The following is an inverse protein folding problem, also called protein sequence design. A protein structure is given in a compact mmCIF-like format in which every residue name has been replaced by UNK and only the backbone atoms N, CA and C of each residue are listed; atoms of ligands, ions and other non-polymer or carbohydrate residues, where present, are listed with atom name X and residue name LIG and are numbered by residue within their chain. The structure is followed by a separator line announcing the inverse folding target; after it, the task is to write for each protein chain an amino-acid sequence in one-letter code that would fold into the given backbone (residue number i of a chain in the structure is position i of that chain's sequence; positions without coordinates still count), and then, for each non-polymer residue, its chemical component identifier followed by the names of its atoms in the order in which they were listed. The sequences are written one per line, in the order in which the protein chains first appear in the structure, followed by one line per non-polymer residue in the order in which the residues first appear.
data_IF_605444210467
#
_entry.id   IF_605444210467
#
_cell.length_a   1.000
_cell.length_b   1.000
_cell.length_c   1.000
_cell.angle_alpha   90.00
_cell.angle_beta   90.00
_cell.angle_gamma   90.00
#
_symmetry.space_group_name_H-M   'P 1'
#
loop_
_entity.id
_entity.type
_entity.pdbx_description
1 polymer ?
#
# COMPACT_ATOMS: atom_id res chain seq x y z
N UNK A 1 27.18 20.47 5.74
CA UNK A 1 26.99 19.08 5.71
C UNK A 1 26.66 18.56 4.71
N UNK A 2 27.58 17.30 3.99
CA UNK A 2 27.53 16.83 3.06
C UNK A 2 25.78 16.89 2.19
N UNK A 3 25.69 17.18 1.59
CA UNK A 3 24.15 16.73 1.00
C UNK A 3 24.09 15.35 0.18
N UNK A 4 23.79 14.86 1.14
CA UNK A 4 23.76 12.73 1.22
C UNK A 4 22.85 12.47 -0.42
N UNK A 5 24.12 12.30 -1.48
CA UNK A 5 23.46 11.90 -3.09
C UNK A 5 22.15 10.59 -2.76
N UNK A 6 20.98 11.41 -3.56
CA UNK A 6 20.39 11.03 -3.52
C UNK A 6 20.72 9.74 -4.76
N UNK A 7 20.46 8.41 -4.19
CA UNK A 7 20.87 7.00 -5.33
C UNK A 7 19.64 6.47 -5.80
N UNK A 8 19.63 5.59 -7.12
CA UNK A 8 18.33 5.01 -7.67
C UNK A 8 18.22 3.48 -7.09
N UNK A 9 17.25 3.43 -6.39
CA UNK A 9 16.84 2.26 -5.59
C UNK A 9 15.56 1.48 -6.59
N UNK A 10 15.34 0.45 -6.82
CA UNK A 10 14.51 -0.69 -7.11
C UNK A 10 13.68 -1.42 -5.96
N UNK A 11 12.20 -1.15 -5.80
CA UNK A 11 11.65 -1.59 -4.13
C UNK A 11 10.71 -2.43 -5.09
N UNK A 12 10.94 -3.68 -4.54
CA UNK A 12 9.64 -4.65 -4.22
C UNK A 12 8.67 -4.80 -3.50
N UNK A 13 7.85 -4.46 -3.54
CA UNK A 13 6.95 -4.04 -2.27
C UNK A 13 6.60 -5.74 -1.60
N UNK A 14 6.06 -6.03 -2.88
CA UNK A 14 5.80 -7.98 -2.82
C UNK A 14 6.67 -8.93 -2.13
N UNK A 15 7.97 -8.40 -2.30
CA UNK A 15 9.51 -9.25 -1.45
C UNK A 15 9.75 -8.59 -0.45
N UNK A 16 9.65 -7.29 -0.25
CA UNK A 16 9.75 -6.76 0.86
C UNK A 16 11.61 -6.32 0.67
N UNK A 17 11.42 -6.05 -0.61
CA UNK A 17 13.04 -5.93 -0.79
C UNK A 17 13.43 -4.80 -1.62
N UNK A 18 14.54 -4.43 -1.04
CA UNK A 18 15.51 -3.20 -2.00
C UNK A 18 16.54 -3.44 -2.65
N UNK A 19 16.69 -2.51 -4.02
CA UNK A 19 18.11 -3.53 -4.57
C UNK A 19 18.56 -1.94 -5.78
N UNK A 20 19.54 -2.19 -5.63
CA UNK A 20 20.59 -1.33 -6.81
C UNK A 20 20.32 -1.50 -8.11
N UNK A 21 19.71 -2.29 -8.32
CA UNK A 21 19.97 -3.08 -9.99
C UNK A 21 18.35 -3.28 -9.91
N UNK A 22 17.78 -3.18 -11.30
CA UNK A 22 16.41 -3.88 -11.22
C UNK A 22 16.52 -5.74 -11.14
N UNK A 23 15.61 -5.82 -10.57
CA UNK A 23 15.52 -7.94 -10.53
C UNK A 23 14.31 -8.06 -11.26
N UNK A 24 13.19 -7.68 -11.49
CA UNK A 24 12.21 -7.52 -11.88
C UNK A 24 11.37 -7.06 -12.35
N UNK A 25 10.03 -7.10 -13.45
CA UNK A 25 9.23 -6.85 -13.97
C UNK A 25 7.82 -5.68 -12.77
N UNK A 26 8.42 -5.78 -11.50
CA UNK A 26 7.26 -5.36 -10.44
C UNK A 26 7.81 -4.60 -9.49
N UNK A 27 9.15 -3.82 -9.86
CA UNK A 27 9.73 -2.80 -9.06
C UNK A 27 9.33 -1.53 -9.25
N UNK A 28 9.21 -0.91 -8.20
CA UNK A 28 9.32 0.95 -7.91
C UNK A 28 10.70 1.28 -7.76
N UNK A 29 10.93 2.40 -9.07
CA UNK A 29 11.71 2.94 -8.72
C UNK A 29 12.15 4.34 -8.04
N UNK A 30 12.48 4.21 -7.43
CA UNK A 30 12.83 5.75 -6.14
C UNK A 30 14.58 6.09 -6.34
N UNK A 31 14.80 7.64 -5.97
CA UNK A 31 15.79 8.18 -5.65
C UNK A 31 15.56 8.44 -4.09
N UNK A 32 16.68 8.11 -3.78
CA UNK A 32 16.67 8.28 -2.08
C UNK A 32 18.51 8.18 -1.61
N UNK A 33 18.01 9.41 -0.92
CA UNK A 33 19.55 9.24 0.49
C UNK A 33 19.90 8.51 1.26
N UNK A 34 20.95 8.29 1.70
CA UNK A 34 21.09 7.08 2.72
C UNK A 34 19.91 7.02 4.23
N UNK A 35 19.88 8.52 4.62
CA UNK A 35 18.41 8.34 5.83
C UNK A 35 17.20 7.88 4.83
N UNK A 36 17.16 8.51 3.89
CA UNK A 36 15.31 7.70 3.09
C UNK A 36 15.19 6.33 3.13
N UNK A 37 16.90 5.97 2.41
CA UNK A 37 16.80 4.48 2.52
C UNK A 37 17.03 3.93 3.71
N UNK A 38 17.06 4.34 5.09
CA UNK A 38 16.65 3.48 6.20
C UNK A 38 15.45 3.85 6.73
N UNK A 39 14.68 4.97 6.26
CA UNK A 39 13.23 4.95 6.03
C UNK A 39 12.35 4.18 5.41
N UNK A 40 12.90 3.50 4.31
CA UNK A 40 12.25 2.72 3.52
C UNK A 40 12.48 1.46 4.33
N UNK A 41 13.55 0.76 4.33
CA UNK A 41 13.68 0.01 5.05
C UNK A 41 13.14 -1.02 6.32
N UNK A 42 12.90 0.18 7.18
CA UNK A 42 11.86 0.27 8.54
C UNK A 42 10.61 0.04 8.40
N UNK A 43 10.27 1.10 7.30
CA UNK A 43 9.14 0.85 6.63
C UNK A 43 8.29 -1.14 6.19
N UNK A 44 9.63 -1.27 5.34
CA UNK A 44 9.22 -2.77 4.79
C UNK A 44 9.95 -3.87 5.76
N UNK A 45 10.31 -3.77 7.05
CA UNK A 45 10.48 -4.26 8.00
C UNK A 45 9.21 -4.80 8.99
N UNK A 46 8.46 -2.87 9.36
CA UNK A 46 6.97 -3.40 9.87
C UNK A 46 6.31 -4.14 8.84
N UNK A 47 5.95 -3.85 7.61
CA UNK A 47 5.26 -4.90 7.14
C UNK A 47 4.99 -6.14 6.84
N UNK A 48 7.19 -6.82 6.76
CA UNK A 48 7.95 -7.87 6.62
C UNK A 48 6.87 -8.89 8.33
N UNK A 49 6.81 -7.94 9.43
CA UNK A 49 6.41 -8.55 10.79
C UNK A 49 4.88 -8.22 11.24
N UNK A 50 4.31 -7.83 10.32
CA UNK A 50 2.50 -8.05 10.14
C UNK A 50 2.20 -9.80 9.29
N UNK A 51 1.64 -10.29 10.18
CA UNK A 51 1.03 -11.49 10.15
C UNK A 51 0.27 -11.80 8.55
N UNK A 52 0.06 -10.61 8.37
CA UNK A 52 -1.07 -10.37 7.25
C UNK A 52 -0.24 -10.49 5.66
N UNK A 53 1.23 -10.07 6.03
CA UNK A 53 2.21 -10.25 4.62
C UNK A 53 2.17 -11.92 4.12
N UNK A 54 2.02 -13.08 5.33
CA UNK A 54 2.05 -14.06 4.74
C UNK A 54 0.92 -14.23 4.18
N UNK A 55 -0.32 -14.04 4.28
CA UNK A 55 -1.58 -14.59 3.52
C UNK A 55 -1.53 -13.79 1.98
N UNK A 56 -0.92 -12.66 2.13
CA UNK A 56 -0.81 -12.11 0.63
C UNK A 56 -0.39 -12.45 -0.28
N UNK A 57 1.00 -13.17 -0.43
CA UNK A 57 1.40 -14.56 -0.91
C UNK A 57 0.62 -15.48 -1.39
N UNK A 58 -0.33 -15.43 -0.67
CA UNK A 58 -1.25 -16.62 -1.04
C UNK A 58 -2.46 -16.68 -2.09
N UNK A 59 -2.90 -15.21 -2.26
CA UNK A 59 -3.92 -14.94 -3.00
C UNK A 59 -3.56 -13.71 -3.85
N UNK A 60 -2.70 -14.05 -4.90
CA UNK A 60 -3.63 -13.16 -6.16
C UNK A 60 -4.14 -13.92 -7.25
N UNK A 61 -5.50 -14.40 -6.89
CA UNK A 61 -6.14 -14.23 -8.27
C UNK A 61 -6.64 -12.63 -8.60
N UNK A 62 -6.26 -12.55 -9.79
CA UNK A 62 -6.38 -11.27 -10.58
C UNK A 62 -8.14 -11.10 -11.01
N UNK A 63 -8.63 -11.48 -10.46
CA UNK A 63 -10.01 -12.31 -10.47
C UNK A 63 -10.95 -12.19 -9.61
N UNK A 64 -11.30 -11.31 -8.86
CA UNK A 64 -12.98 -11.67 -8.04
C UNK A 64 -13.16 -9.78 -7.97
N UNK A 65 -13.90 -9.66 -9.32
CA UNK A 65 -14.32 -8.04 -8.97
C UNK A 65 -15.81 -8.15 -8.20
N UNK A 66 -15.13 -8.06 -6.56
CA UNK A 66 -16.12 -7.19 -5.64
C UNK A 66 -16.13 -5.72 -5.07
N UNK A 67 -16.70 -4.74 -5.98
CA UNK A 67 -16.54 -2.98 -5.81
C UNK A 67 -16.77 -3.31 -4.68
N UNK A 68 -16.38 -3.16 -3.82
CA UNK A 68 -16.32 -2.29 -2.40
C UNK A 68 -14.77 -2.03 -2.24
N UNK A 69 -14.45 -0.61 -2.42
CA UNK A 69 -13.13 0.26 -2.40
C UNK A 69 -11.63 -0.81 -2.02
N UNK A 70 -11.25 -0.50 -3.24
CA UNK A 70 -9.85 -1.56 -3.42
C UNK A 70 -9.29 -1.00 -2.17
N UNK A 71 -8.92 -0.02 -1.49
CA UNK A 71 -8.59 0.57 -0.38
C UNK A 71 -9.05 0.07 0.97
N UNK A 72 -10.06 -0.85 1.03
CA UNK A 72 -10.14 -2.26 2.14
C UNK A 72 -9.45 -3.10 2.02
N UNK A 73 -8.47 -3.63 1.04
CA UNK A 73 -7.47 -4.41 1.04
C UNK A 73 -6.12 -4.36 1.62
N UNK A 74 -5.64 -2.80 1.46
CA UNK A 74 -4.15 -2.59 1.97
C UNK A 74 -4.39 -1.90 3.04
N UNK A 75 -3.76 -2.76 3.93
CA UNK A 75 -2.95 -2.23 5.48
C UNK A 75 -2.89 -0.93 5.45
N UNK A 76 -2.34 -0.40 6.89
CA UNK A 76 -2.16 1.11 7.12
C UNK A 76 -0.55 0.86 6.85
N UNK A 77 0.49 -0.04 7.17
CA UNK A 77 2.08 -0.15 6.82
C UNK A 77 2.10 0.05 5.09
N UNK A 78 0.87 -0.55 4.36
CA UNK A 78 1.31 -1.07 2.99
C UNK A 78 0.60 0.14 2.44
N UNK A 79 -0.02 1.21 2.80
CA UNK A 79 -0.51 2.37 2.43
C UNK A 79 0.72 3.22 2.75
N UNK A 80 1.34 2.95 3.65
CA UNK A 80 2.58 3.93 4.00
C UNK A 80 3.49 3.94 2.86
N UNK A 81 4.20 2.72 2.67
CA UNK A 81 4.96 2.23 1.47
C UNK A 81 4.89 2.96 0.18
N UNK A 82 3.20 2.68 0.02
CA UNK A 82 3.01 2.88 -1.41
C UNK A 82 3.10 4.89 -1.26
N UNK A 83 2.89 5.52 -0.01
CA UNK A 83 2.68 6.85 -0.10
C UNK A 83 4.47 7.33 -0.65
N UNK A 84 5.01 6.54 0.33
CA UNK A 84 6.59 6.48 0.59
C UNK A 84 7.11 6.56 -0.82
N UNK A 85 6.87 5.20 -1.59
CA UNK A 85 7.97 5.48 -3.07
C UNK A 85 6.97 6.43 -4.44
N UNK A 86 5.23 7.07 -3.88
CA UNK A 86 5.00 8.23 -4.72
C UNK A 86 5.80 9.47 -4.24
N UNK A 87 6.07 9.48 -3.33
CA UNK A 87 6.80 11.02 -2.74
C UNK A 87 8.28 10.70 -3.45
N UNK A 88 8.84 9.45 -3.27
CA UNK A 88 10.45 9.24 -3.90
C UNK A 88 10.86 8.85 -5.15
N UNK A 89 9.66 8.34 -5.47
CA UNK A 89 9.51 7.62 -6.98
C UNK A 89 9.72 8.64 -8.13
N UNK A 90 9.64 7.68 -9.19
CA UNK A 90 10.37 8.63 -10.98
C UNK A 90 8.76 8.60 -11.33
N UNK A 91 8.18 9.37 -12.11
CA UNK A 91 7.18 9.60 -13.09
C UNK A 91 6.60 8.28 -13.32
N UNK A 92 7.04 7.61 -13.57
CA UNK A 92 6.58 6.03 -13.75
C UNK A 92 5.99 5.03 -12.79
N UNK A 93 7.01 5.70 -11.58
CA UNK A 93 6.49 5.12 -10.12
C UNK A 93 5.32 5.46 -9.81
N UNK A 94 5.21 6.91 -9.77
CA UNK A 94 4.04 7.78 -9.41
C UNK A 94 2.45 7.03 -10.44
N UNK A 95 2.72 7.16 -11.49
CA UNK A 95 1.77 6.78 -12.64
C UNK A 95 1.16 5.38 -12.36
N UNK A 96 2.14 4.33 -12.37
CA UNK A 96 1.77 3.24 -11.15
C UNK A 96 1.25 2.86 -10.26
N UNK A 97 1.53 3.79 -9.21
CA UNK A 97 0.77 3.66 -7.75
C UNK A 97 -0.50 4.65 -8.15
N UNK A 98 -0.65 5.37 -8.61
CA UNK A 98 -1.80 6.23 -9.11
C UNK A 98 -3.20 5.18 -9.54
N UNK A 99 -2.46 4.50 -10.57
CA UNK A 99 -3.44 3.63 -11.27
C UNK A 99 -3.42 2.60 -10.51
N UNK A 100 -3.14 1.94 -9.34
CA UNK A 100 -3.44 0.94 -8.49
C UNK A 100 -4.45 1.64 -7.64
N UNK A 101 -4.69 2.72 -7.63
CA UNK A 101 -6.10 3.58 -6.75
C UNK A 101 -5.99 2.92 -5.15
N UNK A 102 -4.55 3.53 -5.17
CA UNK A 102 -4.17 2.83 -3.55
C UNK A 102 -3.74 4.15 -2.74
N UNK A 103 -3.62 5.29 -3.11
CA UNK A 103 -3.86 6.43 -2.37
C UNK A 103 -5.03 7.59 -2.43
N UNK A 104 -5.84 7.29 -2.28
CA UNK A 104 -7.33 7.67 -2.90
C UNK A 104 -7.64 8.19 -0.81
N UNK A 105 -7.26 7.33 -0.23
CA UNK A 105 -7.43 7.67 0.92
C UNK A 105 -7.13 9.05 1.87
N UNK A 106 -5.58 9.26 1.31
CA UNK A 106 -4.86 10.33 2.18
C UNK A 106 -5.56 11.69 1.89
N UNK A 107 -6.46 11.97 0.86
CA UNK A 107 -7.11 13.06 0.69
C UNK A 107 -8.35 12.95 0.99
N UNK A 108 -9.02 12.29 1.81
CA UNK A 108 -10.28 11.91 2.27
C UNK A 108 -10.60 11.62 3.92
N UNK A 109 -9.49 12.19 4.36
CA UNK A 109 -9.49 12.28 5.90
C UNK A 109 -10.80 13.20 6.89
N UNK A 110 -11.45 13.08 5.62
CA UNK A 110 -12.99 13.48 5.95
C UNK A 110 -14.12 12.60 5.29
N UNK A 111 -13.81 11.84 5.43
CA UNK A 111 -14.58 10.64 5.83
C UNK A 111 -15.10 10.47 7.75
N UNK A 112 -16.38 11.31 8.14
CA UNK A 112 -17.82 11.11 7.89
C UNK A 112 -18.12 10.18 7.11
N UNK A 113 -17.88 9.13 7.86
CA UNK A 113 -18.95 7.83 7.75
C UNK A 113 -20.37 8.21 8.07
N UNK A 114 -21.19 8.30 7.05
CA UNK A 114 -22.60 9.03 7.15
C UNK A 114 -22.77 7.29 6.17
N UNK A 115 -23.39 6.23 7.88
CA UNK A 115 -24.11 5.27 7.41
C UNK A 115 -23.77 4.01 7.50
N UNK A 116 -22.91 3.16 8.25
CA UNK A 116 -23.24 1.74 8.72
C UNK A 116 -24.09 2.03 9.40
N UNK A 117 -25.41 1.86 8.69
CA UNK A 117 -27.05 1.17 9.01
C UNK A 117 -26.55 0.41 10.02
N UNK A 118 -27.26 0.25 11.46
CA UNK A 118 -27.28 -0.61 12.17
C UNK A 118 -27.84 -1.58 11.90
N UNK A 119 -27.54 -2.44 11.25
CA UNK A 119 -27.56 -4.26 10.69
C UNK A 119 -28.20 -4.99 12.06
N UNK A 120 -28.88 -4.46 13.60
CA UNK A 120 -29.06 -4.53 14.53
C UNK A 120 -30.23 -5.61 14.42
N UNK A 121 -29.98 -6.89 14.66
CA UNK A 121 -31.14 -8.20 14.56
C UNK A 121 -32.57 -7.78 15.06
N UNK A 122 -33.70 -7.71 14.31
CA UNK A 122 -34.90 -8.80 15.10
C UNK A 122 -35.38 -9.21 13.88
N UNK A 123 -35.94 -10.85 14.38
CA UNK A 123 -36.84 -11.35 13.73
C UNK A 123 -38.01 -10.96 14.64
N UNK A 124 -39.23 -10.80 13.67
CA UNK A 124 -40.45 -10.41 14.28
C UNK A 124 -41.68 -11.05 13.36
N UNK A 125 -41.85 -12.45 13.28
CA UNK A 125 -42.92 -13.34 13.00
C UNK A 125 -44.13 -13.01 13.56
N UNK A 126 -45.00 -12.21 13.77
CA UNK A 126 -45.81 -11.80 14.33
C UNK A 126 -47.03 -12.70 13.34
N UNK A 127 -48.13 -13.17 13.72
CA UNK A 127 -48.72 -13.58 12.84
C UNK A 127 -50.28 -13.07 12.76
N UNK A 128 -50.68 -13.62 11.34
CA UNK A 128 -52.25 -13.96 11.20
C UNK A 128 -52.51 -15.21 10.93
#
# INVERSE_FOLDING_TARGET
MPVDKHKRYFVSVNHGLVQDMPSGEHEFEVLLSGEELNVLQDLLKELASSDDFAFRRAFIPYKSADHDSAAGQFDDATLRIFQYLHGHGTDETRQLIEALGVLPKLGNTGYQDEGYGPGGSVPKDSGD
#
